data_IF_359344801298
#
_entry.id   IF_359344801298
#
_cell.length_a   1.000
_cell.length_b   1.000
_cell.length_c   1.000
_cell.angle_alpha   90.00
_cell.angle_beta   90.00
_cell.angle_gamma   90.00
#
_symmetry.space_group_name_H-M   'P 1'
#
loop_
_entity.id
_entity.type
_entity.pdbx_description
1 polymer ?
#
# COMPACT_ATOMS: atom_id res chain seq x y z
N UNK A 1 31.82 6.55 13.35
CA UNK A 1 30.83 6.10 14.05
C UNK A 1 30.10 5.03 13.60
N UNK A 2 30.49 3.90 15.06
CA UNK A 2 29.57 2.53 14.41
C UNK A 2 28.11 2.46 14.20
N UNK A 3 27.96 1.98 13.37
CA UNK A 3 26.26 2.04 12.69
C UNK A 3 25.50 1.31 14.10
N UNK A 4 25.49 1.95 15.03
CA UNK A 4 24.27 1.38 16.10
C UNK A 4 22.61 1.27 15.99
N UNK A 5 22.44 0.77 14.68
CA UNK A 5 21.01 0.62 14.70
C UNK A 5 19.73 0.98 15.75
N UNK A 6 19.05 1.40 16.33
CA UNK A 6 18.04 1.79 17.81
C UNK A 6 17.61 -0.27 17.56
N UNK A 7 17.44 -0.19 18.39
CA UNK A 7 16.50 -1.61 18.64
C UNK A 7 15.59 -1.18 19.88
N UNK A 8 14.23 -2.47 19.32
CA UNK A 8 13.03 -1.77 19.84
C UNK A 8 13.23 -2.34 21.27
N UNK A 9 12.69 -1.72 22.21
CA UNK A 9 13.19 -1.90 23.58
C UNK A 9 12.32 -3.34 24.08
N UNK A 10 11.25 -3.82 23.45
CA UNK A 10 10.74 -4.80 23.37
C UNK A 10 10.38 -5.71 22.43
N UNK A 11 11.03 -7.06 22.08
CA UNK A 11 11.45 -7.66 20.90
C UNK A 11 10.34 -9.69 22.08
N UNK A 12 9.73 -9.63 21.30
CA UNK A 12 9.36 -11.10 21.65
C UNK A 12 10.22 -12.28 21.10
N UNK A 13 11.03 -13.02 22.12
CA UNK A 13 12.16 -14.20 21.46
C UNK A 13 11.37 -15.41 20.65
N UNK A 14 10.36 -15.71 21.04
CA UNK A 14 9.26 -16.55 19.95
C UNK A 14 9.22 -16.18 18.33
N UNK A 15 9.02 -14.54 18.24
CA UNK A 15 8.60 -13.74 17.06
C UNK A 15 10.29 -14.10 16.46
N UNK A 16 11.28 -13.82 17.13
CA UNK A 16 12.35 -13.78 16.00
C UNK A 16 12.95 -15.08 16.02
N UNK A 17 12.79 -16.46 16.82
CA UNK A 17 13.41 -17.18 16.88
C UNK A 17 11.98 -18.12 15.25
N UNK A 18 11.11 -17.58 15.23
CA UNK A 18 10.22 -17.86 13.27
C UNK A 18 10.43 -17.39 12.38
N UNK A 19 11.44 -15.94 12.44
CA UNK A 19 11.54 -15.04 11.69
C UNK A 19 13.38 -15.63 11.55
N UNK A 20 13.97 -16.30 11.99
CA UNK A 20 15.73 -16.71 11.93
C UNK A 20 15.46 -17.76 10.98
N UNK A 21 14.51 -18.94 11.67
CA UNK A 21 14.06 -19.83 10.75
C UNK A 21 13.61 -19.72 9.41
N UNK A 22 13.31 -18.51 8.97
CA UNK A 22 12.63 -18.40 7.76
C UNK A 22 13.69 -17.74 6.93
N UNK A 23 14.37 -17.05 7.98
CA UNK A 23 15.48 -16.51 6.47
C UNK A 23 16.75 -17.25 7.17
N UNK A 24 16.77 -18.78 7.39
CA UNK A 24 17.55 -19.66 7.22
C UNK A 24 17.95 -19.79 5.55
N UNK A 25 17.21 -19.95 4.82
CA UNK A 25 17.50 -20.16 3.62
C UNK A 25 17.85 -18.60 2.78
N UNK A 26 17.75 -17.88 3.25
CA UNK A 26 17.85 -16.71 2.66
C UNK A 26 19.29 -15.66 2.91
N UNK A 27 19.77 -16.55 4.11
CA UNK A 27 21.52 -16.46 4.47
C UNK A 27 21.40 -15.24 4.99
N UNK A 28 22.55 -14.36 5.31
CA UNK A 28 23.08 -13.09 5.59
C UNK A 28 22.56 -11.68 4.94
N UNK A 29 22.29 -10.71 5.64
CA UNK A 29 22.66 -9.11 4.71
C UNK A 29 23.36 -8.25 5.67
N UNK A 30 24.06 -7.37 4.53
CA UNK A 30 24.84 -6.79 4.95
C UNK A 30 24.52 -5.35 4.80
N UNK A 31 24.53 -4.38 5.45
CA UNK A 31 24.03 -3.06 5.04
C UNK A 31 25.80 -2.37 4.69
N UNK A 32 25.81 -1.67 3.63
CA UNK A 32 26.90 -0.43 3.74
C UNK A 32 26.79 0.94 3.46
N UNK A 33 27.02 1.96 4.78
CA UNK A 33 26.21 3.29 4.93
C UNK A 33 27.64 4.29 5.39
N UNK A 34 27.65 4.49 4.26
CA UNK A 34 29.02 5.63 4.09
C UNK A 34 30.45 5.29 4.60
N UNK A 35 30.09 4.29 4.59
CA UNK A 35 32.00 3.64 4.59
C UNK A 35 31.74 2.61 6.16
N UNK A 36 31.24 2.59 6.86
CA UNK A 36 30.62 1.96 7.73
C UNK A 36 30.01 0.32 7.26
N UNK A 37 29.94 -0.66 7.96
CA UNK A 37 29.05 -1.73 8.04
C UNK A 37 28.67 -2.46 8.86
N UNK A 38 27.17 -3.13 8.63
CA UNK A 38 26.56 -3.49 9.96
C UNK A 38 26.22 -4.83 8.84
N UNK A 39 25.66 -6.52 9.51
CA UNK A 39 25.09 -7.50 9.13
C UNK A 39 24.47 -7.80 9.96
N UNK A 40 23.62 -8.76 9.72
CA UNK A 40 22.58 -9.48 10.06
C UNK A 40 22.46 -10.85 9.63
N UNK A 41 22.81 -11.68 10.80
CA UNK A 41 22.79 -12.99 10.27
C UNK A 41 21.64 -14.19 10.83
N UNK A 42 21.01 -14.99 10.42
CA UNK A 42 19.84 -15.52 11.16
C UNK A 42 20.56 -16.47 11.89
N UNK A 43 20.53 -16.42 13.19
CA UNK A 43 21.55 -17.58 14.59
C UNK A 43 20.09 -17.95 15.01
N UNK A 44 19.44 -18.88 14.76
CA UNK A 44 18.40 -19.77 15.74
C UNK A 44 19.06 -19.84 17.10
N UNK A 45 18.20 -19.52 18.20
CA UNK A 45 16.48 -19.18 18.43
C UNK A 45 16.51 -17.20 17.90
N UNK A 46 17.87 -16.38 17.24
CA UNK A 46 17.35 -15.00 17.24
C UNK A 46 18.36 -14.65 15.95
N UNK A 47 18.52 -13.42 16.05
CA UNK A 47 19.31 -12.57 14.61
C UNK A 47 20.83 -12.18 15.53
N UNK A 48 21.29 -12.72 15.08
CA UNK A 48 22.78 -12.19 15.05
C UNK A 48 23.06 -10.26 14.79
N UNK A 49 23.40 -9.68 15.42
CA UNK A 49 24.22 -7.99 14.38
C UNK A 49 25.12 -8.39 14.55
N UNK A 50 26.32 -7.57 13.61
CA UNK A 50 27.89 -7.74 13.48
C UNK A 50 28.11 -6.67 13.45
N UNK A 51 29.08 -5.87 13.45
CA UNK A 51 30.01 -4.76 13.10
C UNK A 51 30.51 -5.40 11.93
N UNK A 52 30.98 -4.84 10.56
CA UNK A 52 31.12 -5.16 8.87
C UNK A 52 30.79 -6.07 8.03
N UNK A 53 31.31 -6.13 7.29
CA UNK A 53 30.87 -6.91 6.11
C UNK A 53 31.27 -8.85 6.21
N UNK A 54 30.20 -9.68 5.85
CA UNK A 54 30.76 -10.95 5.73
C UNK A 54 30.50 -11.73 4.58
N UNK A 55 31.48 -12.04 4.59
CA UNK A 55 31.10 -13.23 3.42
C UNK A 55 29.83 -14.00 2.81
N UNK A 56 29.64 -13.88 1.65
CA UNK A 56 28.59 -14.53 1.18
C UNK A 56 27.13 -14.23 1.68
N UNK A 57 26.75 -12.51 2.25
CA UNK A 57 25.79 -12.02 2.47
C UNK A 57 25.37 -11.01 0.99
N UNK A 58 24.31 -10.89 1.64
CA UNK A 58 23.68 -9.94 0.56
C UNK A 58 24.02 -8.80 0.76
N UNK A 59 24.85 -7.56 -0.06
CA UNK A 59 25.37 -6.63 0.02
C UNK A 59 24.48 -5.72 -0.43
N UNK A 60 23.88 -4.67 0.42
CA UNK A 60 23.01 -3.33 0.37
C UNK A 60 23.55 -2.12 0.70
N UNK A 61 23.76 -0.99 -0.33
CA UNK A 61 24.29 -0.04 -0.32
C UNK A 61 23.64 1.37 -0.12
N UNK A 62 24.01 2.18 1.04
CA UNK A 62 22.80 3.02 0.86
C UNK A 62 23.51 4.17 1.62
N UNK A 63 23.35 5.52 1.96
CA UNK A 63 23.92 6.67 2.27
C UNK A 63 23.44 6.34 3.82
N UNK A 64 24.29 7.58 5.07
CA UNK A 64 23.61 7.44 6.46
C UNK A 64 21.99 7.92 6.05
N UNK A 65 21.72 9.00 5.50
CA UNK A 65 20.31 9.65 5.81
C UNK A 65 19.19 8.03 5.69
N UNK A 66 19.50 7.62 4.29
CA UNK A 66 18.57 6.43 4.16
C UNK A 66 18.44 5.46 4.75
N UNK A 67 19.54 5.37 5.62
CA UNK A 67 19.53 4.14 6.83
C UNK A 67 18.76 4.76 8.03
N UNK A 68 19.06 5.86 8.32
CA UNK A 68 17.99 6.16 9.18
C UNK A 68 16.77 6.72 8.96
N UNK A 69 16.23 6.87 7.69
CA UNK A 69 15.02 6.55 6.83
C UNK A 69 14.62 5.70 7.22
N UNK A 70 15.15 4.37 6.76
CA UNK A 70 14.62 2.80 6.97
C UNK A 70 14.42 2.31 8.08
N UNK A 71 15.62 2.40 9.25
CA UNK A 71 15.50 2.38 10.53
C UNK A 71 14.24 2.74 11.39
N UNK A 72 13.97 4.22 10.97
CA UNK A 72 13.04 4.97 11.69
C UNK A 72 11.47 4.40 11.16
N UNK A 73 11.61 3.99 10.13
CA UNK A 73 9.93 3.71 9.30
C UNK A 73 9.71 4.90 8.99
N UNK A 74 10.91 5.57 8.23
CA UNK A 74 10.30 7.13 7.75
C UNK A 74 10.20 6.86 6.13
N UNK A 75 11.19 5.82 5.54
CA UNK A 75 10.94 5.45 3.95
C UNK A 75 10.90 3.93 4.37
N UNK A 76 10.20 3.22 3.37
CA UNK A 76 10.55 1.59 2.99
C UNK A 76 11.45 1.16 2.63
N UNK A 77 11.97 0.18 2.11
CA UNK A 77 13.28 -0.38 1.56
C UNK A 77 12.60 -0.27 -0.08
N UNK A 78 11.30 -0.28 -0.33
CA UNK A 78 10.74 0.07 -1.66
C UNK A 78 11.35 1.20 -2.15
N UNK A 79 10.58 2.31 -1.17
CA UNK A 79 10.42 3.49 -1.97
C UNK A 79 12.04 4.13 -2.15
N UNK A 80 13.22 3.60 -1.51
CA UNK A 80 14.54 3.56 -1.24
C UNK A 80 14.88 2.94 -2.80
N UNK A 81 13.90 1.97 -3.10
CA UNK A 81 14.81 1.26 -4.29
C UNK A 81 14.09 2.15 -5.57
N UNK A 82 13.11 2.18 -5.13
CA UNK A 82 12.38 3.08 -6.58
C UNK A 82 12.80 4.70 -6.48
N UNK A 83 13.55 5.12 -5.59
CA UNK A 83 14.45 6.54 -5.62
C UNK A 83 15.61 6.31 -5.54
N UNK A 84 15.97 4.93 -6.16
CA UNK A 84 17.38 5.05 -6.46
C UNK A 84 18.81 4.94 -5.08
N UNK A 85 17.87 5.28 -3.74
CA UNK A 85 18.54 5.52 -2.73
C UNK A 85 19.44 4.54 -2.12
N UNK A 86 19.23 3.51 -2.37
CA UNK A 86 19.72 2.04 -2.10
C UNK A 86 19.82 1.40 -3.23
N UNK A 87 20.89 0.48 -3.13
CA UNK A 87 21.75 -0.21 -4.58
C UNK A 87 21.94 -1.47 -4.18
N UNK A 88 22.10 -2.55 -4.49
CA UNK A 88 22.62 -3.84 -4.21
C UNK A 88 23.81 -4.16 -5.19
N UNK A 89 25.03 -4.29 -4.36
CA UNK A 89 26.20 -4.59 -4.34
C UNK A 89 26.57 -6.37 -4.78
N UNK A 90 25.53 -7.00 -3.98
CA UNK A 90 25.30 -8.40 -4.18
C UNK A 90 23.89 -8.98 -3.87
N UNK A 91 23.52 -9.22 -4.08
CA UNK A 91 22.38 -10.51 -3.84
C UNK A 91 21.43 -9.22 -4.85
N UNK A 92 19.82 -9.21 -4.04
CA UNK A 92 19.14 -8.68 -4.74
C UNK A 92 17.75 -8.14 -3.69
N UNK A 93 16.81 -8.00 -4.63
CA UNK A 93 15.47 -7.18 -4.46
C UNK A 93 14.65 -8.15 -3.22
N UNK A 94 14.42 -9.82 -3.96
CA UNK A 94 13.81 -10.61 -3.18
C UNK A 94 14.39 -10.81 -1.52
N UNK A 95 15.81 -11.21 -2.01
CA UNK A 95 16.56 -11.08 -0.16
C UNK A 95 16.59 -9.88 0.41
N UNK A 96 16.29 -8.72 0.09
CA UNK A 96 16.24 -7.65 1.17
C UNK A 96 14.55 -7.57 1.38
N UNK A 97 13.51 -8.22 0.19
CA UNK A 97 12.57 -8.24 0.89
C UNK A 97 11.54 -9.52 1.85
N UNK A 98 12.66 -10.48 1.85
CA UNK A 98 12.72 -11.64 3.11
C UNK A 98 13.09 -10.86 4.16
N UNK A 99 14.25 -10.41 4.23
CA UNK A 99 14.65 -9.48 5.57
C UNK A 99 13.54 -8.18 6.06
N UNK A 100 12.92 -7.64 5.10
CA UNK A 100 12.25 -6.42 5.84
C UNK A 100 11.30 -6.77 6.86
N UNK A 101 10.39 -7.69 7.15
CA UNK A 101 9.60 -7.68 8.32
C UNK A 101 10.40 -7.99 9.79
N UNK A 102 11.12 -8.82 9.59
CA UNK A 102 12.38 -8.70 10.72
C UNK A 102 13.01 -7.50 11.31
N UNK A 103 14.10 -6.63 9.85
CA UNK A 103 14.18 -5.24 10.13
C UNK A 103 13.17 -4.53 10.97
N UNK A 104 11.81 -4.53 10.32
CA UNK A 104 11.05 -4.21 10.95
C UNK A 104 10.88 -3.93 12.47
N UNK A 105 10.57 -5.38 12.99
CA UNK A 105 10.34 -5.80 14.31
C UNK A 105 11.76 -5.43 15.12
N UNK A 106 12.50 -5.41 14.37
CA UNK A 106 13.99 -5.06 15.26
C UNK A 106 14.39 -3.78 15.58
N UNK A 107 14.33 -2.84 14.79
CA UNK A 107 14.11 -1.36 14.77
C UNK A 107 13.19 -1.08 15.30
N UNK A 108 11.76 -1.33 14.61
CA UNK A 108 11.01 -0.08 15.04
C UNK A 108 9.57 -0.93 16.07
N UNK A 109 9.78 -2.25 16.44
CA UNK A 109 9.10 -3.47 16.89
C UNK A 109 7.88 -3.46 16.42
N UNK A 110 7.53 -3.38 15.13
CA UNK A 110 6.43 -3.87 14.36
C UNK A 110 6.45 -5.15 14.24
N UNK A 111 5.67 -6.07 14.49
CA UNK A 111 5.61 -7.52 14.52
C UNK A 111 5.08 -8.04 13.08
N UNK A 112 5.92 -9.06 12.50
CA UNK A 112 5.30 -9.58 11.44
C UNK A 112 4.27 -10.03 11.59
N UNK A 113 3.12 -10.32 10.82
CA UNK A 113 1.74 -10.57 10.81
C UNK A 113 1.56 -12.13 11.02
N UNK A 114 1.06 -12.60 11.80
CA UNK A 114 0.47 -13.75 12.02
C UNK A 114 -1.06 -14.62 12.01
N UNK A 115 -1.25 -15.01 11.25
CA UNK A 115 -2.78 -15.25 11.01
C UNK A 115 -3.47 -16.14 12.51
N UNK A 116 -2.53 -16.82 12.87
CA UNK A 116 -3.22 -17.79 14.09
C UNK A 116 -3.41 -16.74 15.00
N UNK A 117 -3.14 -15.74 15.42
CA UNK A 117 -3.25 -14.67 16.10
C UNK A 117 -4.23 -13.39 15.94
N UNK A 118 -4.69 -13.43 14.62
CA UNK A 118 -6.00 -12.47 14.24
C UNK A 118 -7.10 -12.52 14.77
N UNK A 119 -7.24 -11.33 15.69
CA UNK A 119 -8.14 -11.45 16.82
C UNK A 119 -9.52 -9.96 16.18
N UNK A 120 -10.18 -10.59 15.68
CA UNK A 120 -11.27 -9.31 15.25
C UNK A 120 -12.14 -9.41 16.41
N UNK A 121 -12.21 -8.86 17.58
CA UNK A 121 -12.85 -8.93 18.82
C UNK A 121 -14.56 -9.45 18.23
N UNK A 122 -14.83 -10.29 17.84
CA UNK A 122 -16.26 -10.66 17.59
C UNK A 122 -17.18 -9.69 16.65
N UNK A 123 -15.84 -9.27 15.88
CA UNK A 123 -16.85 -8.24 14.49
C UNK A 123 -16.60 -9.59 13.34
N UNK A 124 -17.44 -9.20 12.64
CA UNK A 124 -17.60 -9.45 10.96
C UNK A 124 -16.60 -9.02 10.11
N UNK A 125 -15.67 -9.45 9.53
CA UNK A 125 -15.26 -8.90 8.28
C UNK A 125 -16.08 -8.65 6.89
N UNK A 126 -17.68 -9.75 7.21
CA UNK A 126 -18.57 -9.09 5.50
C UNK A 126 -19.57 -8.55 6.31
N UNK A 127 -19.32 -7.77 7.15
CA UNK A 127 -20.60 -6.36 7.63
C UNK A 127 -20.11 -5.30 6.62
N UNK A 128 -21.63 -4.60 6.32
CA UNK A 128 -21.64 -3.59 5.37
C UNK A 128 -22.46 -2.74 6.03
N UNK A 129 -22.29 -0.96 6.36
CA UNK A 129 -23.28 -0.57 6.70
C UNK A 129 -23.57 0.54 6.15
N UNK A 130 -24.32 1.32 6.98
CA UNK A 130 -24.82 2.66 6.22
C UNK A 130 -24.30 3.88 6.72
N UNK A 131 -25.02 5.42 6.04
CA UNK A 131 -24.30 6.38 6.74
C UNK A 131 -24.79 6.72 7.83
N UNK A 132 -26.34 5.89 8.18
CA UNK A 132 -27.16 5.66 9.60
C UNK A 132 -26.29 5.24 11.10
N UNK A 133 -24.96 4.32 10.70
CA UNK A 133 -24.66 4.12 11.64
C UNK A 133 -23.94 4.86 12.33
N UNK A 134 -23.41 5.17 13.67
CA UNK A 134 -22.64 6.00 14.35
C UNK A 134 -21.59 5.67 13.95
N UNK A 135 -20.74 6.76 13.67
CA UNK A 135 -19.10 7.15 14.01
C UNK A 135 -18.41 6.41 15.00
N UNK A 136 -18.90 5.98 15.71
CA UNK A 136 -18.05 5.05 16.84
C UNK A 136 -18.26 3.53 16.54
N UNK A 137 -18.97 3.11 15.88
CA UNK A 137 -19.74 1.87 15.55
C UNK A 137 -18.81 1.53 14.03
N UNK A 138 -18.50 2.83 13.45
CA UNK A 138 -17.58 2.85 12.05
C UNK A 138 -16.34 2.42 12.17
N UNK A 139 -15.91 3.81 13.33
CA UNK A 139 -14.33 3.55 13.46
C UNK A 139 -13.95 2.30 13.98
N UNK A 140 -14.63 1.68 15.16
CA UNK A 140 -14.15 0.47 15.78
C UNK A 140 -14.20 -0.61 14.93
N UNK A 141 -15.04 -0.49 13.67
CA UNK A 141 -15.49 -1.83 12.74
C UNK A 141 -13.24 -1.84 11.96
N UNK A 142 -13.28 -0.31 11.57
CA UNK A 142 -12.23 0.22 11.01
C UNK A 142 -11.32 -0.18 11.58
N UNK A 143 -10.70 0.17 13.24
CA UNK A 143 -10.13 0.37 13.84
C UNK A 143 -9.70 -1.41 13.83
N UNK A 144 -10.17 -2.30 14.36
CA UNK A 144 -10.26 -3.97 14.21
C UNK A 144 -10.17 -4.55 12.98
N UNK A 145 -10.52 -3.84 11.89
CA UNK A 145 -10.76 -4.90 10.85
C UNK A 145 -9.34 -3.98 9.60
N UNK A 146 -9.22 -3.04 9.92
CA UNK A 146 -8.16 -2.20 8.89
C UNK A 146 -9.02 -1.55 7.83
N UNK A 147 -10.58 -1.90 7.71
CA UNK A 147 -11.42 -1.77 6.61
C UNK A 147 -12.47 -1.79 7.00
N UNK A 148 -13.11 -0.81 6.01
CA UNK A 148 -14.77 -0.66 6.16
C UNK A 148 -15.53 -0.73 4.64
N UNK A 149 -16.86 -1.22 4.53
CA UNK A 149 -18.01 -1.15 3.84
C UNK A 149 -18.92 -0.62 4.04
N UNK A 150 -19.41 0.47 2.93
CA UNK A 150 -20.55 1.70 3.39
C UNK A 150 -21.51 1.51 2.33
N UNK A 151 -22.79 1.26 2.38
CA UNK A 151 -23.88 1.01 1.58
C UNK A 151 -24.13 1.98 0.99
N UNK A 152 -24.60 2.08 -0.44
CA UNK A 152 -25.24 3.48 -0.81
C UNK A 152 -24.79 5.19 -0.61
N UNK A 153 -23.69 5.32 -0.19
CA UNK A 153 -23.11 7.17 0.13
C UNK A 153 -23.82 7.91 -0.67
N UNK A 154 -23.58 7.06 -2.16
CA UNK A 154 -24.10 8.01 -3.32
C UNK A 154 -25.11 7.56 -3.87
N UNK A 155 -26.08 8.18 -4.33
CA UNK A 155 -27.04 7.87 -5.51
C UNK A 155 -26.55 7.55 -6.62
N UNK A 156 -27.11 6.39 -6.91
CA UNK A 156 -27.10 6.18 -8.95
C UNK A 156 -26.64 7.68 -10.16
N UNK A 157 -27.96 8.76 -10.14
CA UNK A 157 -27.09 9.87 -10.45
C UNK A 157 -26.18 10.33 -10.52
N UNK A 158 -25.20 10.82 -9.15
CA UNK A 158 -24.42 11.34 -8.82
C UNK A 158 -23.52 10.47 -9.73
N UNK A 159 -23.15 8.99 -9.31
CA UNK A 159 -22.40 8.21 -10.08
C UNK A 159 -22.16 8.33 -11.40
N UNK A 160 -23.87 8.26 -11.73
CA UNK A 160 -23.49 8.57 -13.23
C UNK A 160 -22.90 10.09 -14.01
N UNK A 161 -23.67 11.17 -12.81
CA UNK A 161 -22.29 12.30 -13.26
C UNK A 161 -21.10 12.53 -13.92
N UNK A 162 -20.83 11.63 -12.29
CA UNK A 162 -18.91 11.22 -11.97
C UNK A 162 -18.17 10.48 -13.20
N UNK A 163 -19.40 9.53 -13.51
CA UNK A 163 -18.94 8.56 -14.59
C UNK A 163 -18.76 9.32 -16.02
N UNK A 164 -19.92 9.84 -16.37
CA UNK A 164 -19.68 11.15 -17.58
C UNK A 164 -18.28 11.66 -17.55
N UNK A 165 -17.88 12.62 -16.38
CA UNK A 165 -16.86 12.89 -15.91
C UNK A 165 -15.35 12.28 -16.21
N UNK A 166 -15.29 11.15 -15.94
CA UNK A 166 -14.62 10.23 -16.25
C UNK A 166 -14.22 10.01 -17.40
N UNK A 167 -15.25 9.42 -18.39
CA UNK A 167 -15.53 9.27 -19.91
C UNK A 167 -14.84 10.73 -20.50
N UNK A 168 -15.19 11.47 -19.86
CA UNK A 168 -14.69 13.10 -20.63
C UNK A 168 -12.61 12.69 -20.57
N UNK A 169 -12.41 12.75 -19.25
CA UNK A 169 -10.99 12.89 -18.91
C UNK A 169 -10.42 11.58 -19.66
N UNK A 170 -11.21 10.06 -20.03
CA UNK A 170 -10.66 9.11 -20.59
C UNK A 170 -10.17 9.59 -22.05
N UNK A 171 -11.28 10.32 -22.67
CA UNK A 171 -11.67 10.76 -23.94
C UNK A 171 -10.14 11.50 -24.42
N UNK A 172 -9.34 12.06 -23.40
CA UNK A 172 -8.13 13.38 -23.74
C UNK A 172 -7.40 12.73 -23.26
N UNK A 173 -6.79 11.14 -22.87
CA UNK A 173 -5.73 11.07 -22.17
C UNK A 173 -5.27 9.68 -23.43
N UNK A 174 -3.64 9.87 -23.00
CA UNK A 174 -3.15 9.23 -24.13
C UNK A 174 -2.03 8.28 -23.21
N UNK A 175 -1.38 7.81 -24.17
CA UNK A 175 -0.22 6.75 -23.86
C UNK A 175 1.19 7.64 -23.44
N UNK A 176 1.56 7.67 -22.59
CA UNK A 176 2.79 8.62 -22.29
C UNK A 176 2.43 9.91 -21.93
N UNK A 177 1.37 9.99 -21.79
CA UNK A 177 0.93 11.56 -20.72
C UNK A 177 1.46 11.35 -19.19
N UNK A 178 1.76 12.12 -18.61
CA UNK A 178 1.21 12.43 -17.37
C UNK A 178 0.31 12.73 -16.62
N UNK A 179 -0.83 12.21 -17.24
CA UNK A 179 -2.36 11.89 -16.38
C UNK A 179 -2.63 10.71 -16.41
N UNK A 180 -2.18 9.31 -16.96
CA UNK A 180 -3.28 8.34 -17.40
C UNK A 180 -1.64 7.25 -17.55
N UNK A 181 -2.53 6.42 -17.21
CA UNK A 181 -1.56 4.59 -16.86
C UNK A 181 -2.01 3.58 -17.81
N UNK A 182 -1.20 3.31 -18.32
CA UNK A 182 -1.93 2.10 -19.84
C UNK A 182 -1.25 0.71 -19.41
N UNK A 183 -1.89 -0.13 -19.68
CA UNK A 183 -1.84 -1.60 -19.50
C UNK A 183 -1.75 -2.18 -21.07
N UNK A 184 -1.33 -3.16 -21.38
CA UNK A 184 -1.19 -4.19 -22.70
C UNK A 184 -2.70 -5.54 -22.33
N UNK A 185 -3.11 -5.26 -23.08
CA UNK A 185 -4.44 -6.25 -23.26
C UNK A 185 -4.01 -7.80 -23.54
N UNK A 186 -4.47 -8.48 -24.13
CA UNK A 186 -4.21 -9.98 -24.26
C UNK A 186 -4.11 -9.83 -25.92
N UNK A 187 -4.92 -8.65 -26.88
CA UNK A 187 -4.89 -8.77 -28.12
C UNK A 187 -3.63 -7.42 -28.63
N UNK A 188 -2.71 -7.41 -27.50
CA UNK A 188 -1.63 -6.58 -27.99
C UNK A 188 -2.08 -5.04 -28.01
N UNK A 189 -3.11 -4.45 -27.57
CA UNK A 189 -3.99 -3.15 -27.67
C UNK A 189 -3.34 -2.65 -25.92
N UNK A 190 -3.64 -1.17 -26.38
CA UNK A 190 -2.99 -0.32 -25.06
C UNK A 190 -4.66 0.02 -24.47
N UNK A 191 -4.72 -0.08 -23.59
CA UNK A 191 -5.97 0.19 -22.77
C UNK A 191 -5.46 1.15 -21.49
N UNK A 192 -6.42 1.96 -21.08
CA UNK A 192 -6.22 3.18 -19.98
C UNK A 192 -6.67 2.07 -18.80
N UNK A 193 -5.75 2.60 -17.67
CA UNK A 193 -6.32 1.88 -16.27
C UNK A 193 -6.38 2.13 -15.40
N UNK A 194 -5.67 3.93 -15.67
CA UNK A 194 -5.99 5.06 -14.16
C UNK A 194 -5.84 6.18 -14.52
N UNK A 195 -6.46 7.17 -14.29
CA UNK A 195 -6.57 8.58 -14.21
C UNK A 195 -5.70 8.87 -13.09
N UNK A 196 -5.03 10.06 -13.27
CA UNK A 196 -4.15 10.75 -11.97
C UNK A 196 -4.24 12.28 -11.79
N UNK A 197 -4.20 12.53 -10.85
CA UNK A 197 -4.96 14.05 -10.78
C UNK A 197 -6.35 14.41 -11.23
N UNK A 198 -7.28 13.70 -11.02
CA UNK A 198 -8.53 13.59 -11.43
C UNK A 198 -9.12 14.92 -10.85
N UNK A 199 -9.09 15.47 -10.04
CA UNK A 199 -9.76 16.17 -9.14
C UNK A 199 -9.32 18.06 -9.24
N UNK A 200 -7.94 17.49 -9.71
CA UNK A 200 -7.56 19.20 -11.06
C UNK A 200 -7.84 19.11 -12.26
N UNK A 201 -8.59 18.66 -12.86
CA UNK A 201 -8.93 18.92 -14.22
C UNK A 201 -10.16 18.37 -13.93
N UNK A 202 -11.51 17.99 -13.03
CA UNK A 202 -12.49 17.77 -13.03
C UNK A 202 -13.12 18.37 -11.44
N UNK A 203 -14.21 19.94 -11.99
CA UNK A 203 -14.94 20.17 -10.38
C UNK A 203 -15.80 19.18 -10.22
N UNK A 204 -16.61 18.55 -10.73
CA UNK A 204 -17.10 17.24 -10.35
C UNK A 204 -16.83 16.42 -9.54
N UNK A 205 -15.57 15.72 -9.88
CA UNK A 205 -14.45 14.93 -9.08
C UNK A 205 -13.63 15.57 -7.83
N UNK A 206 -13.48 16.49 -7.80
CA UNK A 206 -13.61 17.78 -6.78
C UNK A 206 -14.43 17.58 -5.58
N UNK A 207 -15.62 17.81 -6.47
CA UNK A 207 -16.51 18.19 -5.18
C UNK A 207 -17.10 16.69 -4.72
N UNK A 208 -16.79 15.56 -5.11
CA UNK A 208 -16.61 14.57 -4.69
C UNK A 208 -16.05 14.18 -3.90
N UNK A 209 -14.60 14.63 -3.90
CA UNK A 209 -13.12 14.58 -2.87
C UNK A 209 -13.48 15.33 -1.56
N UNK A 210 -13.94 16.72 -1.86
CA UNK A 210 -14.47 17.35 -0.74
C UNK A 210 -16.33 17.08 -0.14
N UNK A 211 -16.64 16.18 -0.13
CA UNK A 211 -18.00 15.62 0.06
C UNK A 211 -18.08 15.38 1.80
N UNK A 212 -19.20 16.09 2.38
CA UNK A 212 -19.05 16.08 4.16
C UNK A 212 -19.27 14.45 4.26
N UNK A 213 -19.88 13.62 3.03
CA UNK A 213 -19.97 12.29 3.32
C UNK A 213 -18.61 11.47 3.36
N UNK A 214 -17.56 11.58 2.09
CA UNK A 214 -16.33 11.54 2.03
C UNK A 214 -15.48 11.62 3.10
N UNK A 215 -15.31 12.91 4.11
CA UNK A 215 -14.87 13.48 4.96
C UNK A 215 -14.91 12.64 6.22
N UNK A 216 -16.00 12.59 6.45
CA UNK A 216 -16.72 12.03 7.45
C UNK A 216 -16.06 10.71 8.19
N UNK A 217 -16.20 9.59 6.78
CA UNK A 217 -15.46 8.63 6.36
C UNK A 217 -13.98 8.46 6.62
N UNK A 218 -13.39 9.37 6.01
CA UNK A 218 -12.03 9.70 5.85
C UNK A 218 -11.55 10.23 7.45
N UNK A 219 -12.03 10.09 8.05
CA UNK A 219 -11.81 11.16 9.45
C UNK A 219 -12.01 10.09 11.08
N UNK A 220 -12.58 8.86 10.44
CA UNK A 220 -13.32 8.52 11.63
C UNK A 220 -12.21 7.70 12.80
N UNK A 221 -10.75 7.63 11.89
CA UNK A 221 -10.30 6.83 13.05
C UNK A 221 -8.87 8.42 13.80
N UNK A 222 -9.23 9.52 12.93
CA UNK A 222 -8.05 10.27 13.53
C UNK A 222 -8.79 11.51 12.49
N UNK A 223 -9.44 12.97 13.24
CA UNK A 223 -9.91 14.30 12.49
C UNK A 223 -9.05 15.18 12.51
N UNK A 224 -7.34 14.88 12.74
CA UNK A 224 -6.34 15.32 12.07
C UNK A 224 -5.64 15.26 11.04
N UNK A 225 -6.50 14.44 10.22
CA UNK A 225 -5.96 13.96 9.18
C UNK A 225 -6.67 14.99 7.64
N UNK A 226 -5.51 14.97 7.08
CA UNK A 226 -5.96 16.12 5.77
C UNK A 226 -5.80 15.37 4.28
N UNK A 227 -7.06 15.82 3.34
CA UNK A 227 -6.19 15.92 1.79
C UNK A 227 -4.69 16.13 1.73
N UNK A 228 -3.99 15.90 0.53
CA UNK A 228 -2.64 16.36 0.04
C UNK A 228 -2.81 17.95 0.14
N UNK A 229 -1.82 18.44 0.48
CA UNK A 229 -1.90 20.13 0.21
C UNK A 229 -2.31 20.45 -1.34
N UNK A 230 -2.45 21.27 -1.49
CA UNK A 230 -2.79 21.71 -2.97
C UNK A 230 -3.53 20.70 -3.73
N UNK A 231 -3.91 19.85 -3.49
CA UNK A 231 -4.02 18.22 -4.25
C UNK A 231 -3.16 17.73 -4.69
N UNK A 232 -1.97 17.81 -4.32
CA UNK A 232 -0.46 17.41 -5.12
C UNK A 232 -1.21 15.58 -5.97
N UNK A 233 -1.67 15.18 -4.36
CA UNK A 233 -1.43 13.70 -5.16
C UNK A 233 -2.69 14.03 -5.86
N UNK A 234 -3.26 14.30 -5.68
CA UNK A 234 -4.84 14.40 -6.62
C UNK A 234 -5.76 12.81 -6.00
N UNK A 235 -7.09 13.00 -6.89
CA UNK A 235 -7.46 11.95 -6.72
C UNK A 235 -7.06 11.01 -7.74
N UNK A 236 -7.33 9.57 -7.92
CA UNK A 236 -7.51 8.84 -9.33
C UNK A 236 -8.49 7.93 -8.76
N UNK A 237 -8.90 7.84 -10.70
CA UNK A 237 -9.54 7.16 -11.22
C UNK A 237 -9.18 5.71 -11.78
N UNK A 238 -9.54 4.49 -10.95
CA UNK A 238 -8.64 3.15 -11.05
C UNK A 238 -9.83 2.31 -12.29
N UNK A 239 -9.24 2.00 -13.49
CA UNK A 239 -10.34 1.61 -14.45
C UNK A 239 -9.60 0.25 -14.37
N UNK A 240 -10.31 -1.19 -14.22
CA UNK A 240 -10.53 -2.20 -14.32
C UNK A 240 -10.75 -2.75 -15.73
N UNK A 241 -9.79 -2.68 -16.76
CA UNK A 241 -10.05 -3.52 -18.00
C UNK A 241 -9.92 -4.81 -18.02
N UNK A 242 -11.19 -5.95 -18.68
CA UNK A 242 -11.11 -7.13 -18.98
C UNK A 242 -9.73 -7.59 -20.23
N UNK A 243 -9.02 -8.74 -20.05
CA UNK A 243 -8.58 -9.06 -20.81
C UNK A 243 -6.83 -8.41 -20.68
N UNK A 244 -6.26 -7.76 -19.79
CA UNK A 244 -5.25 -7.27 -19.79
C UNK A 244 -4.43 -8.54 -19.03
N UNK A 245 -3.36 -8.54 -19.51
CA UNK A 245 -1.84 -9.31 -19.54
C UNK A 245 -0.50 -8.95 -18.55
N UNK A 246 -1.14 -7.19 -18.11
CA UNK A 246 0.29 -6.91 -17.41
C UNK A 246 -0.46 -5.45 -16.68
N UNK A 247 0.72 -4.88 -15.43
CA UNK A 247 0.30 -3.94 -15.17
C UNK A 247 -0.56 -3.95 -14.25
N UNK A 248 -0.98 -2.17 -13.75
CA UNK A 248 -2.15 -2.04 -12.25
C UNK A 248 -3.28 -2.22 -12.57
N UNK A 249 -3.81 -2.76 -13.22
CA UNK A 249 -5.24 -3.40 -13.47
C UNK A 249 -4.84 -4.70 -12.94
N UNK A 250 -4.11 -5.53 -12.53
CA UNK A 250 -3.78 -6.56 -11.69
C UNK A 250 -2.84 -5.88 -10.30
N UNK A 251 -3.78 -5.80 -9.26
CA UNK A 251 -3.04 -5.13 -8.19
C UNK A 251 -2.97 -6.18 -7.20
N UNK A 252 -1.62 -6.84 -7.14
CA UNK A 252 -0.86 -7.85 -6.48
C UNK A 252 -1.06 -7.62 -4.68
N UNK A 253 -1.50 -8.10 -4.14
CA UNK A 253 -1.36 -8.20 -2.62
C UNK A 253 0.20 -7.03 -2.18
N UNK A 254 -0.41 -5.74 -1.21
CA UNK A 254 0.45 -5.44 -1.35
C UNK A 254 -0.39 -4.25 0.20
N UNK A 255 0.83 -2.96 0.60
CA UNK A 255 0.17 -2.51 2.09
C UNK A 255 0.71 -0.71 0.53
N UNK A 256 0.04 0.14 0.89
CA UNK A 256 0.14 1.29 0.45
C UNK A 256 0.66 2.35 0.91
N UNK A 257 0.80 1.85 2.20
CA UNK A 257 2.31 2.44 2.78
C UNK A 257 3.55 2.28 2.28
N UNK A 258 4.33 3.09 2.51
CA UNK A 258 5.96 2.90 1.89
C UNK A 258 6.01 3.03 0.15
N UNK A 259 5.21 2.75 -0.16
CA UNK A 259 5.77 3.26 -1.84
C UNK A 259 5.36 4.47 -2.03
N UNK A 260 4.78 5.64 -1.29
CA UNK A 260 5.14 6.94 -1.58
C UNK A 260 6.20 7.68 -1.05
N UNK A 261 6.89 7.28 0.36
CA UNK A 261 7.93 7.08 0.90
C UNK A 261 7.46 7.73 2.17
N UNK A 262 6.43 7.16 2.83
CA UNK A 262 6.07 8.02 4.31
C UNK A 262 6.14 6.48 5.26
N UNK A 263 6.23 6.71 6.23
CA UNK A 263 6.74 5.09 7.37
C UNK A 263 5.21 4.17 6.78
N UNK A 264 5.20 2.97 7.79
CA UNK A 264 4.72 2.17 7.31
C UNK A 264 3.92 1.77 8.38
N UNK A 265 3.67 2.43 9.26
CA UNK A 265 2.54 2.09 10.23
C UNK A 265 2.00 3.71 10.34
N UNK A 266 1.58 4.06 9.25
CA UNK A 266 1.17 5.33 8.52
C UNK A 266 -0.28 5.54 8.58
N UNK A 267 -1.32 6.34 9.90
CA UNK A 267 -2.66 6.24 9.71
C UNK A 267 -3.60 6.69 9.12
N UNK A 268 -2.80 6.98 7.64
CA UNK A 268 -3.33 7.19 6.57
C UNK A 268 -4.81 6.90 5.98
N UNK A 269 -5.94 6.73 5.70
CA UNK A 269 -7.13 6.71 5.19
C UNK A 269 -7.65 6.73 3.74
N UNK A 270 -7.18 5.65 2.86
CA UNK A 270 -7.59 5.44 1.66
C UNK A 270 -9.59 5.26 1.50
N UNK A 271 -10.13 6.33 0.76
CA UNK A 271 -11.57 6.50 0.32
C UNK A 271 -11.53 5.65 -0.93
N UNK A 272 -12.31 4.44 -1.06
CA UNK A 272 -12.90 3.95 -2.44
C UNK A 272 -14.28 4.34 -2.81
N UNK A 273 -14.89 5.24 -3.76
CA UNK A 273 -15.82 5.96 -4.07
C UNK A 273 -16.17 4.85 -5.57
N UNK A 274 -16.93 3.62 -5.51
CA UNK A 274 -17.54 2.92 -5.83
C UNK A 274 -18.45 3.65 -7.38
N UNK A 275 -17.66 3.79 -8.12
CA UNK A 275 -18.36 4.77 -9.54
C UNK A 275 -19.28 3.86 -10.60
N UNK A 276 -18.64 2.21 -10.33
CA UNK A 276 -19.77 1.16 -10.95
C UNK A 276 -19.70 -0.02 -9.72
N UNK A 277 -20.14 -0.89 -9.98
CA UNK A 277 -20.22 -1.62 -8.78
C UNK A 277 -18.96 -2.82 -9.00
N UNK A 278 -18.52 -3.74 -8.23
CA UNK A 278 -17.34 -4.72 -7.93
C UNK A 278 -17.51 -5.92 -7.53
N UNK A 279 -17.27 -7.21 -7.71
CA UNK A 279 -17.42 -8.40 -7.65
C UNK A 279 -16.05 -8.91 -8.03
N UNK A 280 -16.08 -10.51 -7.91
CA UNK A 280 -14.74 -11.19 -8.45
C UNK A 280 -14.59 -10.89 -9.62
N UNK A 281 -15.54 -10.89 -10.44
CA UNK A 281 -15.46 -11.39 -11.91
C UNK A 281 -15.06 -9.80 -12.51
N UNK A 282 -14.74 -8.81 -11.78
CA UNK A 282 -14.37 -7.47 -12.37
C UNK A 282 -13.30 -6.98 -11.42
N UNK A 283 -12.64 -8.00 -10.55
CA UNK A 283 -11.62 -7.80 -9.47
C UNK A 283 -12.04 -7.07 -8.84
N UNK A 284 -12.80 -6.99 -7.82
CA UNK A 284 -13.49 -6.67 -6.44
C UNK A 284 -11.87 -5.76 -5.44
N UNK A 285 -12.08 -5.27 -4.31
CA UNK A 285 -11.52 -5.32 -3.54
C UNK A 285 -11.24 -6.39 -2.76
N UNK A 286 -9.86 -7.44 -2.23
CA UNK A 286 -9.43 -8.51 -1.36
C UNK A 286 -9.05 -8.15 -0.35
N UNK A 287 -9.00 -8.16 0.95
CA UNK A 287 -8.18 -7.60 1.99
C UNK A 287 -7.84 -8.50 2.79
N UNK A 288 -6.68 -8.66 4.25
CA UNK A 288 -7.06 -9.57 4.86
C UNK A 288 -7.38 -8.47 6.28
N UNK A 289 -8.02 -9.01 6.69
CA UNK A 289 -8.60 -8.39 8.13
C UNK A 289 -7.50 -7.89 8.97
N UNK A 290 -7.39 -7.32 9.81
CA UNK A 290 -6.80 -7.01 10.97
C UNK A 290 -5.37 -6.90 10.85
N UNK A 291 -4.86 -7.18 9.51
CA UNK A 291 -3.31 -6.80 8.96
C UNK A 291 -2.57 -5.90 8.81
N UNK A 292 -3.18 -4.25 9.37
CA UNK A 292 -3.02 -3.33 9.95
C UNK A 292 -1.67 -2.96 10.99
N UNK A 293 -0.83 -2.06 10.92
CA UNK A 293 0.04 -1.73 12.14
C UNK A 293 1.00 -3.37 11.96
N UNK A 294 0.85 -4.35 11.13
CA UNK A 294 2.24 -5.40 11.03
C UNK A 294 3.08 -5.51 9.65
N UNK A 295 3.93 -6.08 9.81
CA UNK A 295 4.76 -6.17 8.63
C UNK A 295 4.90 -7.38 7.90
N UNK A 296 4.29 -7.26 6.61
CA UNK A 296 3.95 -8.01 5.72
C UNK A 296 5.20 -8.57 5.43
N UNK A 297 5.38 -9.33 4.39
CA UNK A 297 6.34 -10.49 3.56
C UNK A 297 6.27 -9.80 1.98
N UNK A 298 7.08 -9.17 1.31
CA UNK A 298 6.49 -8.59 -0.05
C UNK A 298 6.73 -10.13 -0.64
N UNK A 299 6.28 -10.88 -0.67
CA UNK A 299 6.11 -12.21 -1.32
C UNK A 299 4.40 -12.90 -0.96
N UNK A 300 3.94 -12.03 -0.48
CA UNK A 300 2.49 -12.41 0.49
C UNK A 300 2.04 -13.30 -0.41
N UNK A 301 1.63 -13.16 -1.32
CA UNK A 301 1.23 -14.61 -2.62
C UNK A 301 1.45 -16.21 -2.14
N UNK A 302 2.73 -15.91 -1.66
CA UNK A 302 3.35 -17.23 -1.10
C UNK A 302 2.99 -18.08 -0.36
N UNK A 303 2.61 -17.21 0.94
CA UNK A 303 2.20 -17.26 2.48
C UNK A 303 0.86 -16.86 2.69
N UNK A 304 -0.43 -16.69 1.99
CA UNK A 304 -1.65 -16.81 2.15
C UNK A 304 -2.31 -18.06 2.56
N UNK A 305 -1.56 -19.33 2.41
CA UNK A 305 -2.19 -20.15 3.12
C UNK A 305 -2.78 -20.22 4.79
N UNK A 306 -3.83 -20.32 5.13
CA UNK A 306 -4.84 -20.30 6.23
C UNK A 306 -4.85 -18.43 6.47
N UNK A 307 -4.29 -17.69 6.02
CA UNK A 307 -4.92 -16.18 6.26
C UNK A 307 -6.10 -16.26 5.49
N UNK A 308 -6.69 -15.20 6.95
CA UNK A 308 -8.33 -14.94 6.18
C UNK A 308 -8.47 -14.18 5.53
N UNK A 309 -9.13 -14.30 4.35
CA UNK A 309 -9.39 -13.13 3.46
C UNK A 309 -10.40 -12.63 3.25
N UNK A 310 -11.03 -11.21 3.14
CA UNK A 310 -12.28 -11.03 2.50
C UNK A 310 -12.41 -10.39 1.71
N UNK A 311 -14.00 -10.61 0.78
CA UNK A 311 -13.82 -10.10 -0.08
C UNK A 311 -14.74 -9.15 -0.40
N UNK A 312 -14.55 -8.03 -1.11
CA UNK A 312 -15.76 -6.72 -0.70
C UNK A 312 -15.90 -6.60 -1.81
N UNK A 313 -17.40 -7.13 -2.08
CA UNK A 313 -18.61 -6.56 -3.32
C UNK A 313 -19.33 -5.61 -3.40
N UNK A 314 -19.50 -4.74 -4.18
CA UNK A 314 -20.32 -3.38 -3.98
C UNK A 314 -20.96 -3.05 -4.74
N UNK A 315 -21.94 -1.93 -4.65
CA UNK A 315 -23.04 -1.35 -5.71
C UNK A 315 -22.34 -0.11 -6.15
N UNK A 316 -22.75 0.09 -7.46
CA UNK A 316 -22.58 1.83 -7.90
C UNK A 316 -22.99 2.60 -6.23
N UNK A 317 -21.69 3.61 -6.21
CA UNK A 317 -22.72 4.81 -5.02
C UNK A 317 -21.83 3.87 -3.82
N UNK A 318 -21.41 2.84 -3.45
CA UNK A 318 -21.02 1.97 -2.01
C UNK A 318 -19.68 3.12 -2.09
N UNK A 319 -18.66 2.90 -0.48
CA UNK A 319 -17.59 3.66 -0.52
C UNK A 319 -17.25 2.37 0.20
N UNK A 320 -15.62 2.45 0.04
CA UNK A 320 -14.95 1.21 0.99
C UNK A 320 -13.60 2.34 1.60
N UNK A 321 -13.33 1.97 3.04
CA UNK A 321 -12.62 2.68 3.22
C UNK A 321 -11.64 1.70 3.87
N UNK A 322 -10.25 1.89 3.99
CA UNK A 322 -9.37 1.31 4.31
C UNK A 322 -8.14 2.09 4.83
N UNK A 323 -7.32 1.28 5.57
CA UNK A 323 -6.11 2.29 6.43
C UNK A 323 -5.03 1.79 5.10
N UNK A 324 -4.15 2.48 5.25
CA UNK A 324 -2.87 2.32 4.19
C UNK A 324 -2.23 1.21 4.51
N UNK A 325 -1.80 0.92 5.52
CA UNK A 325 -0.67 -0.37 5.42
C UNK A 325 -2.01 -1.67 5.80
N UNK A 326 -3.08 -1.61 5.47
CA UNK A 326 -4.08 -2.88 5.54
C UNK A 326 -3.63 -3.64 4.20
N UNK A 327 -2.80 -5.16 4.69
CA UNK A 327 -2.88 -5.91 3.00
C UNK A 327 -3.69 -6.42 2.26
N UNK A 328 -4.16 -5.79 1.31
CA UNK A 328 -5.47 -6.01 0.16
C UNK A 328 -4.59 -6.06 -1.35
N UNK A 329 -5.29 -6.38 -1.72
CA UNK A 329 -5.56 -6.72 -3.43
C UNK A 329 -6.57 -6.32 -4.41
N UNK A 330 -6.52 -6.57 -6.10
CA UNK A 330 -7.99 -6.50 -6.69
C UNK A 330 -6.78 -6.71 -7.88
N UNK A 331 -7.46 -8.31 -7.93
CA UNK A 331 -6.99 -9.26 -8.90
C UNK A 331 -7.76 -8.39 -10.15
N UNK A 332 -7.25 -8.74 -11.27
CA UNK A 332 -7.44 -8.91 -12.88
C UNK A 332 -9.27 -9.44 -12.86
N UNK A 333 -9.86 -8.63 -13.60
CA UNK A 333 -11.26 -9.02 -14.47
C UNK A 333 -10.65 -10.01 -14.85
N UNK A 334 -11.98 -10.91 -14.49
CA UNK A 334 -11.56 -12.55 -15.61
C UNK A 334 -13.52 -12.30 -15.87
N UNK A 335 -14.64 -11.91 -15.92
CA UNK A 335 -15.80 -11.45 -16.93
C UNK A 335 -15.31 -10.43 -18.13
N UNK A 336 -16.33 -10.35 -18.72
CA UNK A 336 -16.46 -9.21 -19.63
C UNK A 336 -16.63 -7.29 -19.39
N UNK A 337 -16.65 -7.74 -17.92
CA UNK A 337 -17.71 -6.14 -16.96
C UNK A 337 -16.05 -5.69 -16.70
N UNK A 338 -16.03 -4.35 -16.42
CA UNK A 338 -15.09 -3.40 -16.23
C UNK A 338 -15.44 -3.35 -14.92
N UNK A 339 -14.60 -2.23 -13.68
CA UNK A 339 -14.66 -1.66 -12.75
C UNK A 339 -14.26 -0.11 -12.75
N UNK A 340 -14.60 0.40 -12.34
CA UNK A 340 -14.15 2.09 -11.59
C UNK A 340 -14.23 2.21 -10.59
N UNK A 341 -13.33 2.75 -9.75
CA UNK A 341 -12.72 3.37 -8.47
C UNK A 341 -12.38 5.02 -8.52
N UNK A 342 -13.10 5.58 -7.71
CA UNK A 342 -12.08 6.97 -7.27
C UNK A 342 -12.12 7.39 -6.00
N UNK A 343 -10.35 6.74 -5.90
CA UNK A 343 -9.72 7.30 -4.67
C UNK A 343 -9.84 8.27 -4.24
N UNK A 344 -9.61 8.50 -3.03
CA UNK A 344 -9.19 9.61 -2.08
C UNK A 344 -8.46 9.08 -1.01
N UNK A 345 -7.34 9.69 -0.66
CA UNK A 345 -6.35 9.78 0.16
C UNK A 345 -6.93 10.90 1.41
N UNK A 346 -6.97 10.33 2.55
CA UNK A 346 -6.69 11.54 4.16
C UNK A 346 -5.66 10.80 4.76
N UNK A 347 -4.40 11.77 4.98
CA UNK A 347 -2.99 11.75 5.35
C UNK A 347 -2.79 12.35 6.99
N UNK A 348 -2.04 12.01 7.45
CA UNK A 348 -1.51 12.56 8.56
C UNK A 348 -1.09 14.02 8.06
N UNK A 349 -0.71 15.36 8.77
CA UNK A 349 -0.36 16.66 8.28
C UNK A 349 1.22 16.05 8.16
N UNK A 350 1.72 15.94 9.36
CA UNK A 350 3.54 15.46 9.18
C UNK A 350 4.19 15.25 8.02
N UNK A 351 3.34 14.25 7.31
CA UNK A 351 3.66 13.32 6.30
C UNK A 351 4.16 14.54 5.29
N UNK A 352 3.86 15.05 5.15
CA UNK A 352 4.08 16.21 3.65
C UNK A 352 5.49 16.82 4.07
N UNK A 353 5.87 16.49 6.11
CA UNK A 353 7.21 17.59 6.15
C UNK A 353 8.41 16.58 5.38
N UNK A 354 8.21 15.51 5.18
CA UNK A 354 9.29 14.50 4.85
C UNK A 354 8.90 14.16 3.60
N UNK A 355 8.02 14.13 2.60
CA UNK A 355 7.83 14.34 0.92
C UNK A 355 7.87 15.27 0.66
N UNK A 356 9.28 15.35 -0.42
CA UNK A 356 9.81 16.59 -0.94
C UNK A 356 8.63 16.32 -2.50
N UNK A 357 9.03 17.90 -3.34
CA UNK A 357 8.69 17.72 -4.52
C UNK A 357 8.81 16.27 -5.53
N UNK A 358 8.22 15.59 -6.13
CA UNK A 358 8.44 14.72 -7.14
C UNK A 358 8.84 13.09 -6.51
N UNK A 359 8.09 13.15 -5.25
CA UNK A 359 8.66 12.42 -3.68
C UNK A 359 7.14 11.52 -3.97
N UNK A 360 5.68 11.80 -4.09
CA UNK A 360 4.88 11.10 -4.48
C UNK A 360 4.48 10.06 -4.81
N UNK A 361 3.77 9.06 -4.63
CA UNK A 361 3.79 7.48 -5.39
C UNK A 361 3.64 7.88 -6.71
N UNK A 362 2.62 8.78 -7.05
CA UNK A 362 2.35 9.18 -8.59
C UNK A 362 3.52 9.46 -9.60
N UNK A 363 4.58 10.30 -8.81
CA UNK A 363 5.70 11.25 -9.21
C UNK A 363 6.33 10.06 -9.37
N UNK A 364 6.63 9.15 -8.76
CA UNK A 364 7.61 7.77 -8.38
C UNK A 364 7.73 6.81 -9.87
N UNK A 365 6.16 6.55 -9.61
CA UNK A 365 5.85 5.47 -10.70
C UNK A 365 5.83 6.32 -12.14
N UNK A 366 5.90 7.43 -12.52
CA UNK A 366 6.06 8.42 -13.41
C UNK A 366 7.00 8.59 -13.92
N UNK A 367 8.18 8.62 -12.92
CA UNK A 367 9.84 9.15 -13.33
C UNK A 367 10.35 7.71 -13.36
N UNK A 368 9.85 6.21 -12.54
CA UNK A 368 10.69 5.04 -12.63
C UNK A 368 10.00 3.96 -13.00
N UNK A 369 9.20 4.47 -14.16
CA UNK A 369 8.63 3.46 -14.53
C UNK A 369 8.95 1.53 -14.98
N UNK A 370 10.29 1.28 -15.17
CA UNK A 370 10.99 0.54 -15.35
C UNK A 370 11.50 -0.03 -14.01
N UNK A 371 11.62 0.22 -12.81
CA UNK A 371 11.60 0.10 -11.31
C UNK A 371 10.74 -0.31 -11.04
N UNK A 372 9.47 0.22 -11.61
CA UNK A 372 8.47 -0.10 -10.69
C UNK A 372 7.68 -1.78 -11.29
N UNK A 373 8.61 -1.84 -12.66
CA UNK A 373 7.98 -3.01 -13.89
C UNK A 373 8.88 -4.04 -13.16
N UNK A 374 9.91 -4.03 -12.45
CA UNK A 374 10.67 -5.01 -11.60
C UNK A 374 10.52 -5.70 -10.38
N UNK A 375 9.08 -4.70 -9.71
CA UNK A 375 8.54 -5.13 -8.36
C UNK A 375 6.83 -5.70 -8.64
N UNK A 376 6.56 -5.78 -9.81
CA UNK A 376 5.40 -6.93 -10.32
C UNK A 376 6.18 -8.28 -10.36
#
# INVERSE_FOLDING_TARGET
MALSPPVAPEVDPAILERAARRLHSTGAITFLVDGDAVTYTPAVPSVQVDEGKADGATVVRMSRASWDDLVRQFRTFINLFLSEDLAFERGGFRQMADWDPVLKYLHAGIPPYDPERADFAGRDPSATFTLDADDAELAAQLEVMGFLHVASVFTPDEMAVANAEVDRLAAEARPGDDRSWWVTTEGGDSALCRLVYTTLRSSVLAALEDDPRVRRLGLLLDRSLRLAPDRMEGSAVLLKVPGNTSGLSNIPWHQDCGMGGHAILCPSVSIGIQLTGSEAATGNLLVVPGSHGQAIHYRWEECLEGVPVAAVDTAPGDVTVHVQDLVHASPRPTGAGGRRTMYVTFYPSTLWEHIGPGQAFNDLVRNRTEQVARLQ
#
